data_IF_285199172629
#
_entry.id   IF_285199172629
#
_cell.length_a   1.000
_cell.length_b   1.000
_cell.length_c   1.000
_cell.angle_alpha   90.00
_cell.angle_beta   90.00
_cell.angle_gamma   90.00
#
_symmetry.space_group_name_H-M   'P 1'
#
loop_
_entity.id
_entity.type
_entity.pdbx_description
1 polymer ?
#
# COMPACT_ATOMS: atom_id res chain seq x y z
N UNK A 1 11.94 -19.05 -25.28
CA UNK A 1 10.88 -18.04 -26.04
C UNK A 1 9.42 -18.37 -24.91
N UNK A 2 9.59 -17.22 -24.22
CA UNK A 2 8.21 -17.04 -23.09
C UNK A 2 7.87 -15.72 -22.96
N UNK A 3 7.86 -14.85 -24.00
CA UNK A 3 6.81 -14.08 -23.86
C UNK A 3 5.23 -14.86 -24.33
N UNK A 4 4.64 -15.06 -23.25
CA UNK A 4 3.69 -15.34 -23.11
C UNK A 4 2.81 -13.92 -22.86
N UNK A 5 2.14 -13.74 -23.57
CA UNK A 5 1.22 -12.28 -23.61
C UNK A 5 0.49 -12.59 -22.87
N UNK A 6 0.48 -11.61 -21.44
CA UNK A 6 -0.69 -11.87 -20.29
C UNK A 6 -1.59 -11.13 -21.06
N UNK A 7 -3.06 -11.74 -21.31
CA UNK A 7 -3.95 -11.28 -21.47
C UNK A 7 -4.84 -10.84 -21.07
N UNK A 8 -5.64 -10.01 -21.08
CA UNK A 8 -6.78 -8.76 -20.14
C UNK A 8 -7.39 -10.04 -18.93
N UNK A 9 -8.15 -10.41 -20.01
CA UNK A 9 -8.76 -11.73 -19.07
C UNK A 9 -7.62 -12.09 -18.03
N UNK A 10 -6.74 -12.87 -18.03
CA UNK A 10 -6.11 -13.82 -17.00
C UNK A 10 -5.41 -12.68 -16.01
N UNK A 11 -4.95 -11.42 -16.97
CA UNK A 11 -4.13 -10.03 -15.84
C UNK A 11 -5.76 -10.30 -14.77
N UNK A 12 -7.08 -10.15 -15.28
CA UNK A 12 -8.15 -9.42 -14.07
C UNK A 12 -8.26 -10.91 -13.45
N UNK A 13 -8.10 -11.89 -13.96
CA UNK A 13 -8.60 -12.98 -12.81
C UNK A 13 -7.56 -13.02 -11.61
N UNK A 14 -6.03 -13.11 -11.88
CA UNK A 14 -4.93 -13.05 -10.93
C UNK A 14 -5.03 -11.89 -9.94
N UNK A 15 -5.93 -10.81 -10.37
CA UNK A 15 -5.86 -9.47 -9.93
C UNK A 15 -7.24 -9.57 -8.54
N UNK A 16 -7.89 -10.48 -9.67
CA UNK A 16 -9.20 -10.91 -8.26
C UNK A 16 -8.71 -12.04 -7.37
N UNK A 17 -8.01 -12.73 -8.08
CA UNK A 17 -7.87 -13.91 -6.83
C UNK A 17 -6.76 -13.57 -5.55
N UNK A 18 -6.15 -12.20 -5.97
CA UNK A 18 -4.66 -11.92 -4.93
C UNK A 18 -5.58 -10.87 -4.41
N UNK A 19 -6.51 -10.26 -5.02
CA UNK A 19 -7.32 -9.12 -4.07
C UNK A 19 -8.47 -10.05 -3.11
N UNK A 20 -8.48 -11.06 -3.20
CA UNK A 20 -9.01 -11.92 -1.98
C UNK A 20 -8.79 -12.80 -1.31
N UNK A 21 -7.34 -12.83 -1.42
CA UNK A 21 -6.39 -13.40 -0.54
C UNK A 21 -5.72 -12.34 0.32
N UNK A 22 -4.99 -11.52 -0.07
CA UNK A 22 -4.83 -10.07 0.71
C UNK A 22 -5.90 -9.56 1.29
N UNK A 23 -5.99 -9.29 2.48
CA UNK A 23 -6.95 -8.41 3.48
C UNK A 23 -6.38 -7.19 3.30
N UNK A 24 -6.42 -6.49 2.07
CA UNK A 24 -6.27 -5.11 1.79
C UNK A 24 -6.28 -4.24 3.07
N UNK A 25 -7.49 -4.28 3.05
CA UNK A 25 -7.88 -3.45 4.61
C UNK A 25 -7.13 -3.68 5.59
N UNK A 26 -7.02 -5.14 6.23
CA UNK A 26 -6.24 -5.62 7.69
C UNK A 26 -4.86 -5.52 7.63
N UNK A 27 -4.44 -4.90 6.16
CA UNK A 27 -2.83 -4.71 5.99
C UNK A 27 -2.77 -3.33 6.17
N UNK A 28 -3.79 -1.97 5.20
CA UNK A 28 -3.77 -1.23 5.64
C UNK A 28 -3.73 -0.94 6.88
N UNK A 29 -4.77 -1.31 7.64
CA UNK A 29 -5.00 -0.69 8.77
C UNK A 29 -3.78 -1.49 9.87
N UNK A 30 -3.18 -2.49 9.63
CA UNK A 30 -2.11 -2.85 10.25
C UNK A 30 -0.60 -1.72 10.19
N UNK A 31 -0.50 -1.36 8.83
CA UNK A 31 0.37 -0.43 8.69
C UNK A 31 0.38 1.26 9.25
N UNK A 32 -0.91 1.72 9.35
CA UNK A 32 -1.39 2.51 9.88
C UNK A 32 -1.34 2.41 11.62
N UNK A 33 -1.55 1.55 12.00
CA UNK A 33 -1.51 1.56 13.28
C UNK A 33 0.44 1.23 14.05
N UNK A 34 1.15 0.81 12.90
CA UNK A 34 2.50 0.82 13.27
C UNK A 34 2.92 2.39 13.12
N UNK A 35 2.42 3.10 12.65
CA UNK A 35 2.38 4.38 11.91
C UNK A 35 1.86 5.14 13.45
N UNK A 36 0.91 5.14 13.69
CA UNK A 36 0.50 5.62 14.92
C UNK A 36 0.71 5.34 16.46
N UNK A 37 2.38 5.07 16.71
CA UNK A 37 2.85 5.11 17.96
C UNK A 37 1.91 5.45 19.21
N UNK A 38 0.94 6.12 18.91
CA UNK A 38 -0.11 6.50 20.31
C UNK A 38 -1.06 6.28 20.58
N UNK A 39 -1.43 5.35 19.38
CA UNK A 39 -2.91 4.65 19.58
C UNK A 39 -3.78 5.67 19.52
N UNK A 40 -3.80 7.40 19.27
CA UNK A 40 -4.66 8.00 18.92
C UNK A 40 -6.00 8.03 17.77
N UNK A 41 -5.45 6.87 16.56
CA UNK A 41 -6.63 6.81 15.48
C UNK A 41 -6.17 8.15 14.43
N UNK A 42 -5.00 9.23 14.90
CA UNK A 42 -4.85 9.66 14.03
C UNK A 42 -3.38 9.73 13.55
N UNK A 43 -2.88 10.50 12.63
CA UNK A 43 -1.19 10.73 12.59
C UNK A 43 -1.20 12.02 11.97
N UNK A 44 -0.20 13.01 12.46
CA UNK A 44 0.13 13.80 11.74
C UNK A 44 1.08 13.80 10.59
N UNK A 45 0.53 14.68 10.03
CA UNK A 45 1.10 14.86 8.17
C UNK A 45 2.57 15.05 8.46
N UNK A 46 3.28 15.52 9.47
CA UNK A 46 5.15 15.27 9.16
C UNK A 46 5.09 14.47 9.95
N UNK A 47 4.63 13.40 10.18
CA UNK A 47 4.91 11.83 10.95
C UNK A 47 5.38 11.18 9.79
N UNK A 48 3.58 11.21 8.98
CA UNK A 48 3.68 10.71 7.82
C UNK A 48 4.57 10.98 6.58
N UNK A 49 4.52 12.02 6.40
CA UNK A 49 5.75 12.14 5.41
C UNK A 49 7.60 11.53 6.07
N UNK A 50 7.64 12.42 6.84
CA UNK A 50 8.97 11.95 7.62
C UNK A 50 9.08 9.81 7.97
N UNK A 51 8.13 9.32 7.71
CA UNK A 51 8.23 8.08 7.35
C UNK A 51 8.27 7.18 5.99
N UNK A 52 7.57 8.29 5.21
CA UNK A 52 7.04 7.97 3.50
C UNK A 52 8.42 7.93 3.29
N UNK A 53 9.32 9.65 3.36
CA UNK A 53 10.74 9.46 3.09
C UNK A 53 11.91 8.59 3.66
N UNK A 54 11.37 8.42 4.43
CA UNK A 54 12.77 7.46 5.02
C UNK A 54 12.61 5.62 4.66
N UNK A 55 11.36 5.52 4.03
CA UNK A 55 10.90 4.42 2.66
C UNK A 55 11.52 4.51 1.17
N UNK A 56 12.15 5.54 1.43
CA UNK A 56 12.61 6.28 -0.15
C UNK A 56 11.43 6.75 -1.16
N UNK A 57 10.18 6.94 -0.60
CA UNK A 57 9.19 7.47 -1.08
C UNK A 57 9.42 9.34 -1.20
N UNK A 58 9.77 9.62 -2.45
CA UNK A 58 9.73 11.25 -2.88
C UNK A 58 8.28 11.61 -2.81
N UNK A 59 7.98 12.58 -1.79
CA UNK A 59 6.64 13.32 -1.98
C UNK A 59 7.01 14.78 -2.84
N UNK A 60 6.30 15.20 -3.22
CA UNK A 60 6.55 16.57 -3.38
C UNK A 60 5.69 17.72 -2.24
N UNK A 61 5.75 18.76 -2.47
CA UNK A 61 5.23 19.47 -1.08
C UNK A 61 3.34 19.42 -0.87
N UNK A 62 3.08 18.97 -2.49
CA UNK A 62 1.60 19.03 -2.19
C UNK A 62 1.07 18.06 -1.70
N UNK A 63 1.64 16.64 -1.85
CA UNK A 63 1.37 15.30 -1.22
C UNK A 63 2.09 15.12 0.06
#
# INVERSE_FOLDING_TARGET
DRSAELDFSTFLTIMYRQMRQEEPREEILRALAMLDRQRSGEIAERELRAKLTRLGEKLSEEE
#
